data_IF_799103292933
#
_entry.id   IF_799103292933
#
_cell.length_a   1.000
_cell.length_b   1.000
_cell.length_c   1.000
_cell.angle_alpha   90.00
_cell.angle_beta   90.00
_cell.angle_gamma   90.00
#
_symmetry.space_group_name_H-M   'P 1'
#
loop_
_entity.id
_entity.type
_entity.pdbx_description
1 polymer ?
#
# COMPACT_ATOMS: atom_id res chain seq x y z
N UNK A 1 -4.09 -2.61 27.45
CA UNK A 1 -4.49 -2.09 26.36
C UNK A 1 -3.74 -2.84 25.30
N UNK A 2 -4.66 -3.54 24.24
CA UNK A 2 -4.67 -4.36 23.01
C UNK A 2 -4.28 -3.55 21.81
N UNK A 3 -3.71 -4.24 20.92
CA UNK A 3 -3.34 -3.82 19.06
C UNK A 3 -4.26 -4.58 18.22
N UNK A 4 -5.30 -4.26 17.66
CA UNK A 4 -6.12 -5.04 17.18
C UNK A 4 -5.77 -5.12 15.71
N UNK A 5 -5.38 -5.53 14.97
CA UNK A 5 -4.77 -4.94 13.66
C UNK A 5 -5.49 -5.94 12.44
N UNK A 6 -6.96 -5.19 11.90
CA UNK A 6 -7.62 -5.90 10.57
C UNK A 6 -6.90 -5.79 9.33
N UNK A 7 -6.59 -6.54 9.01
CA UNK A 7 -5.99 -7.13 7.70
C UNK A 7 -4.34 -7.50 8.08
N UNK A 8 -4.06 -7.85 9.33
CA UNK A 8 -2.60 -7.78 10.09
C UNK A 8 -2.14 -8.76 9.67
N UNK A 9 -2.72 -10.08 8.18
CA UNK A 9 -1.30 -10.81 7.80
C UNK A 9 -1.69 -10.20 6.51
N UNK A 10 -2.23 -9.29 6.37
CA UNK A 10 -1.71 -8.58 4.97
C UNK A 10 -0.29 -7.66 4.84
N UNK A 11 -0.05 -7.51 3.86
CA UNK A 11 1.54 -7.09 3.77
C UNK A 11 2.21 -5.75 4.78
N UNK A 12 1.47 -5.02 4.87
CA UNK A 12 1.75 -4.05 6.33
C UNK A 12 1.63 -4.62 7.07
N UNK A 13 0.27 -5.22 7.38
CA UNK A 13 0.12 -5.02 8.98
C UNK A 13 0.75 -6.31 9.43
N UNK A 14 1.00 -7.51 8.76
CA UNK A 14 1.79 -8.26 9.35
C UNK A 14 3.14 -7.85 10.12
N UNK A 15 4.10 -6.66 9.20
CA UNK A 15 4.99 -6.03 10.10
C UNK A 15 5.28 -5.22 11.12
N UNK A 16 4.12 -4.77 11.08
CA UNK A 16 2.87 -3.83 12.23
C UNK A 16 3.03 -4.64 13.34
N UNK A 17 2.39 -6.32 13.24
CA UNK A 17 2.23 -6.84 14.24
C UNK A 17 3.15 -7.80 14.71
N UNK A 18 4.48 -7.84 13.73
CA UNK A 18 5.53 -8.20 14.39
C UNK A 18 6.21 -7.22 15.39
N UNK A 19 6.62 -5.91 14.72
CA UNK A 19 7.16 -4.91 15.51
C UNK A 19 6.34 -4.47 16.54
N UNK A 20 5.02 -4.29 16.90
CA UNK A 20 4.53 -4.11 18.56
C UNK A 20 4.66 -5.54 19.19
N UNK A 21 4.73 -6.88 18.60
CA UNK A 21 5.23 -7.88 19.61
C UNK A 21 6.31 -8.30 19.71
N UNK A 22 6.87 -7.38 19.10
CA UNK A 22 8.82 -7.86 19.94
C UNK A 22 9.20 -6.55 20.45
N UNK A 23 8.07 -5.70 20.75
CA UNK A 23 8.08 -4.50 21.85
C UNK A 23 7.84 -4.96 23.06
N UNK A 24 6.74 -6.13 22.90
CA UNK A 24 5.57 -6.81 24.14
C UNK A 24 4.79 -6.53 24.57
N UNK A 25 4.12 -5.67 23.38
CA UNK A 25 2.49 -5.19 23.39
C UNK A 25 1.76 -6.54 23.20
N UNK A 26 0.54 -6.37 24.12
CA UNK A 26 -0.45 -7.47 23.34
C UNK A 26 -1.25 -7.15 21.87
N UNK A 27 -1.09 -8.11 21.46
CA UNK A 27 -1.37 -8.29 19.46
C UNK A 27 -2.55 -9.01 19.31
N UNK A 28 -3.97 -8.38 18.48
CA UNK A 28 -4.45 -9.44 18.04
C UNK A 28 -4.90 -8.77 16.48
N UNK A 29 -4.35 -9.81 15.43
CA UNK A 29 -4.51 -9.99 14.27
C UNK A 29 -5.90 -10.32 13.83
N UNK A 30 -7.19 -9.81 13.29
CA UNK A 30 -7.79 -9.96 12.83
C UNK A 30 -7.81 -10.08 11.03
N UNK A 31 -7.97 -11.10 10.34
CA UNK A 31 -7.85 -11.41 9.02
C UNK A 31 -8.99 -12.47 8.68
N UNK A 32 -9.13 -12.29 7.00
CA UNK A 32 -9.51 -13.51 6.51
C UNK A 32 -8.65 -14.97 6.28
N UNK A 33 -7.32 -14.55 6.36
CA UNK A 33 -5.97 -15.33 6.87
C UNK A 33 -6.38 -16.68 7.88
N UNK A 34 -5.94 -17.63 7.55
CA UNK A 34 -5.99 -18.89 8.31
C UNK A 34 -4.17 -19.41 9.23
N UNK A 35 -3.57 -18.83 7.97
CA UNK A 35 -2.40 -19.04 8.41
C UNK A 35 -0.74 -17.79 9.05
N UNK A 36 -1.33 -17.63 10.40
CA UNK A 36 -0.18 -17.10 10.71
C UNK A 36 1.50 -17.58 10.12
N UNK A 37 1.98 -16.50 9.57
CA UNK A 37 3.49 -16.46 9.27
C UNK A 37 4.07 -16.81 10.19
N UNK A 38 5.19 -18.06 10.44
CA UNK A 38 6.33 -18.12 11.54
C UNK A 38 6.57 -17.46 12.18
N UNK A 39 7.00 -16.22 12.27
CA UNK A 39 6.76 -14.73 12.79
C UNK A 39 5.88 -14.65 14.10
N UNK A 40 4.91 -14.56 14.52
CA UNK A 40 3.59 -14.77 14.92
C UNK A 40 3.64 -15.36 16.22
N UNK A 41 4.51 -16.07 16.66
CA UNK A 41 4.54 -16.80 18.21
C UNK A 41 3.98 -16.69 19.08
N UNK A 42 3.61 -14.73 19.44
CA UNK A 42 2.95 -14.54 20.35
C UNK A 42 2.10 -13.47 19.81
N UNK A 43 1.34 -13.38 18.75
CA UNK A 43 0.51 -13.24 18.30
C UNK A 43 -0.88 -13.40 18.19
N UNK A 44 -2.11 -12.99 19.28
CA UNK A 44 -3.37 -13.96 18.96
C UNK A 44 -4.07 -13.66 17.66
N UNK A 45 -4.88 -14.32 17.10
CA UNK A 45 -5.36 -14.24 16.03
C UNK A 45 -6.66 -14.94 16.25
N UNK A 46 -7.72 -14.00 15.14
CA UNK A 46 -9.42 -14.11 14.81
C UNK A 46 -9.10 -14.20 13.18
N UNK A 47 -10.16 -15.05 12.90
CA UNK A 47 -10.70 -15.41 11.52
C UNK A 47 -11.62 -13.80 11.03
N UNK A 48 -11.27 -13.18 10.12
CA UNK A 48 -12.59 -11.88 10.39
C UNK A 48 -12.65 -11.76 8.98
N UNK A 49 -13.99 -11.36 8.62
CA UNK A 49 -14.51 -10.92 7.09
C UNK A 49 -14.69 -9.84 7.18
N UNK A 50 -14.33 -9.01 6.75
CA UNK A 50 -14.66 -7.17 7.08
C UNK A 50 -15.47 -6.53 6.34
N UNK A 51 -15.92 -7.41 5.13
CA UNK A 51 -16.86 -7.22 4.30
C UNK A 51 -18.68 -7.66 5.01
N UNK A 52 -18.08 -8.52 6.11
CA UNK A 52 -19.72 -8.94 6.64
C UNK A 52 -19.42 -8.42 7.99
N UNK A 53 -20.50 -7.44 9.05
CA UNK A 53 -20.37 -6.65 10.33
C UNK A 53 -20.34 -7.60 10.99
N UNK A 54 -21.31 -9.04 11.10
CA UNK A 54 -21.25 -9.91 12.11
C UNK A 54 -20.06 -10.12 12.56
N UNK A 55 -19.09 -10.68 11.36
CA UNK A 55 -17.66 -11.17 11.67
C UNK A 55 -16.93 -10.14 12.17
N UNK A 56 -16.95 -8.71 11.62
CA UNK A 56 -16.61 -7.95 12.19
C UNK A 56 -16.98 -7.54 14.22
N UNK A 57 -17.97 -7.32 14.64
CA UNK A 57 -18.45 -7.72 15.48
C UNK A 57 -18.12 -8.81 16.33
N UNK A 58 -17.69 -9.96 16.00
CA UNK A 58 -17.29 -10.68 16.60
C UNK A 58 -15.96 -11.04 17.39
N UNK A 59 -15.08 -9.89 16.88
CA UNK A 59 -13.60 -9.66 16.77
C UNK A 59 -13.70 -9.42 18.58
N UNK A 60 -12.55 -9.35 19.20
CA UNK A 60 -12.10 -8.72 20.51
C UNK A 60 -11.70 -7.76 20.58
N UNK A 61 -12.75 -6.53 20.42
CA UNK A 61 -12.55 -5.14 20.89
C UNK A 61 -13.24 -4.80 21.94
N UNK A 62 -12.55 -3.66 22.52
CA UNK A 62 -12.47 -3.35 24.22
C UNK A 62 -12.30 -1.54 24.02
N UNK A 63 -12.85 -1.36 24.87
CA UNK A 63 -12.48 0.02 25.37
C UNK A 63 -11.34 0.47 25.59
N UNK A 64 -10.37 1.23 25.48
CA UNK A 64 -8.97 1.98 25.65
C UNK A 64 -8.06 0.76 24.64
N UNK A 65 -8.10 0.03 23.72
CA UNK A 65 -7.63 -0.52 22.70
C UNK A 65 -7.49 0.10 21.71
N UNK A 66 -6.08 -0.28 20.93
CA UNK A 66 -5.91 0.71 19.40
C UNK A 66 -6.01 -0.14 18.47
N UNK A 67 -6.93 0.51 17.88
CA UNK A 67 -7.44 -0.36 16.14
C UNK A 67 -6.44 -0.06 15.19
N UNK A 68 -6.38 -0.35 14.13
CA UNK A 68 -5.49 -0.37 13.01
C UNK A 68 -6.70 -1.33 11.88
N UNK A 69 -6.96 -0.46 11.12
CA UNK A 69 -7.41 -1.46 9.76
C UNK A 69 -6.22 -1.09 8.33
N UNK A 70 -5.77 -2.11 8.26
CA UNK A 70 -4.80 -2.37 7.31
C UNK A 70 -5.28 -3.32 6.18
N UNK A 71 -6.88 -4.09 6.49
CA UNK A 71 -7.66 -4.53 5.23
C UNK A 71 -7.42 -3.61 4.11
N UNK A 72 -7.08 -4.54 2.67
CA UNK A 72 -7.42 -3.97 1.43
C UNK A 72 -7.35 -4.78 0.47
N UNK A 73 -8.65 -4.83 -0.37
CA UNK A 73 -8.09 -5.34 -1.85
C UNK A 73 -7.23 -4.19 -2.70
N UNK A 74 -6.51 -4.51 -3.49
CA UNK A 74 -5.37 -3.62 -4.10
C UNK A 74 -5.54 -3.98 -5.47
N UNK A 75 -4.50 -3.08 -6.45
CA UNK A 75 -4.59 -2.97 -7.77
C UNK A 75 -4.15 -4.15 -8.35
N UNK A 76 -3.39 -4.99 -7.77
CA UNK A 76 -3.15 -6.45 -8.00
C UNK A 76 -3.53 -7.56 -7.19
N UNK A 77 -4.02 -8.24 -7.95
CA UNK A 77 -4.27 -8.61 -9.72
C UNK A 77 -5.22 -7.57 -9.87
N UNK A 78 -4.93 -7.42 -11.67
CA UNK A 78 -5.43 -6.25 -12.43
C UNK A 78 -6.80 -6.99 -12.63
N UNK A 79 -8.07 -5.89 -12.34
CA UNK A 79 -9.68 -6.22 -12.49
C UNK A 79 -9.74 -5.58 -13.80
N UNK A 80 -10.67 -6.62 -14.85
CA UNK A 80 -11.77 -5.90 -15.24
C UNK A 80 -12.33 -4.53 -14.87
N UNK A 81 -12.84 -3.70 -16.05
CA UNK A 81 -13.03 -2.29 -15.65
C UNK A 81 -14.59 -2.63 -15.19
N UNK A 82 -15.39 -3.50 -15.29
CA UNK A 82 -16.91 -4.33 -15.44
C UNK A 82 -16.49 -4.76 -13.84
N UNK A 83 -15.69 -5.12 -12.94
CA UNK A 83 -15.33 -5.91 -11.85
C UNK A 83 -14.60 -5.31 -10.84
N UNK A 84 -14.71 -4.00 -11.51
CA UNK A 84 -13.39 -3.11 -10.43
C UNK A 84 -14.14 -2.40 -8.69
N UNK A 85 -15.67 -2.04 -9.39
CA UNK A 85 -16.64 -1.62 -8.27
C UNK A 85 -17.05 -2.95 -7.21
N UNK A 86 -17.43 -4.16 -7.60
CA UNK A 86 -17.89 -5.14 -6.49
C UNK A 86 -16.45 -5.66 -6.16
N UNK A 87 -14.98 -5.53 -6.75
CA UNK A 87 -13.62 -5.79 -6.23
C UNK A 87 -12.99 -4.97 -5.08
N UNK A 88 -13.04 -3.50 -5.19
CA UNK A 88 -12.91 -2.66 -3.97
C UNK A 88 -13.69 -2.61 -3.49
N UNK A 89 -14.65 -1.95 -3.54
CA UNK A 89 -15.68 -1.37 -2.19
C UNK A 89 -16.05 -1.81 -1.02
N UNK A 90 -16.30 -3.32 -1.18
CA UNK A 90 -16.51 -4.20 -0.28
C UNK A 90 -15.62 -4.49 0.82
N UNK A 91 -14.54 -4.49 0.56
CA UNK A 91 -13.43 -4.00 1.65
C UNK A 91 -12.73 -2.64 1.84
N UNK A 92 -12.09 -2.12 0.84
CA UNK A 92 -11.77 -0.65 1.08
C UNK A 92 -12.73 0.08 1.62
N UNK A 93 -14.01 -0.25 1.34
CA UNK A 93 -15.30 1.09 1.97
C UNK A 93 -16.07 0.59 2.80
N UNK A 94 -17.01 -0.13 2.66
CA UNK A 94 -17.81 -0.70 3.47
C UNK A 94 -17.16 -1.57 4.80
N UNK A 95 -16.02 -2.49 4.51
CA UNK A 95 -15.11 -3.10 5.20
C UNK A 95 -14.65 -2.40 6.34
N UNK A 96 -14.24 -1.13 6.33
CA UNK A 96 -13.79 -0.01 6.40
C UNK A 96 -14.91 0.73 7.61
N UNK A 97 -16.17 0.96 7.36
CA UNK A 97 -17.33 1.72 7.84
C UNK A 97 -17.35 0.38 9.18
N UNK A 98 -17.47 -0.67 8.54
CA UNK A 98 -18.07 -2.07 9.89
C UNK A 98 -16.53 -2.15 10.39
N UNK A 99 -15.80 -1.35 10.55
CA UNK A 99 -14.39 -1.77 11.51
C UNK A 99 -14.84 -0.39 12.37
N UNK A 100 -14.75 0.26 11.76
CA UNK A 100 -14.74 2.05 12.98
C UNK A 100 -16.18 1.77 13.58
N UNK A 101 -17.46 1.53 12.99
CA UNK A 101 -18.99 1.38 13.67
C UNK A 101 -18.18 0.27 15.11
N UNK A 102 -17.73 -0.94 14.90
CA UNK A 102 -17.33 -1.57 15.98
C UNK A 102 -16.50 -1.03 16.61
N UNK A 103 -15.55 -0.40 16.55
CA UNK A 103 -14.30 0.32 17.29
C UNK A 103 -15.17 1.29 17.95
N UNK A 104 -15.88 1.96 17.37
CA UNK A 104 -16.95 2.86 18.23
C UNK A 104 -17.61 2.43 19.39
N UNK A 105 -18.63 1.51 18.99
CA UNK A 105 -19.62 0.28 19.55
C UNK A 105 -18.77 0.31 20.99
N UNK A 106 -17.15 -0.65 21.07
CA UNK A 106 -16.71 -0.97 21.81
C UNK A 106 -15.73 -0.05 22.71
N UNK A 107 -16.23 1.60 22.51
CA UNK A 107 -15.60 2.17 23.00
C UNK A 107 -14.26 2.81 22.75
N UNK A 108 -13.80 2.55 21.50
CA UNK A 108 -11.91 2.86 21.21
C UNK A 108 -12.00 4.35 21.01
N UNK A 109 -11.35 5.06 20.93
CA UNK A 109 -11.24 6.38 20.74
C UNK A 109 -9.70 6.97 19.98
N UNK A 110 -9.00 5.69 19.93
CA UNK A 110 -8.18 5.66 19.30
C UNK A 110 -7.77 5.09 17.40
N UNK A 111 -7.68 5.37 16.57
CA UNK A 111 -7.79 4.20 15.38
C UNK A 111 -6.81 5.35 14.56
N UNK A 112 -6.15 4.50 13.28
CA UNK A 112 -4.95 4.22 12.66
C UNK A 112 -5.23 3.99 11.05
N UNK A 113 -6.24 4.89 10.08
CA UNK A 113 -6.85 4.03 8.83
C UNK A 113 -5.38 4.18 7.69
N UNK A 114 -5.44 2.74 7.16
CA UNK A 114 -4.45 2.86 6.06
C UNK A 114 -5.42 3.00 4.65
N UNK A 115 -5.01 3.97 3.47
CA UNK A 115 -5.63 4.40 3.25
C UNK A 115 -4.47 4.17 1.41
N UNK A 116 -4.30 5.48 0.48
CA UNK A 116 -3.38 5.46 -0.05
C UNK A 116 -2.99 6.94 -0.94
N UNK A 117 -2.15 7.08 -1.72
CA UNK A 117 -1.82 8.24 -2.14
C UNK A 117 -2.56 8.40 -3.50
N UNK A 118 -3.20 7.31 -3.92
CA UNK A 118 -4.33 7.36 -5.05
C UNK A 118 -5.28 8.21 -5.00
N UNK A 119 -5.83 8.64 -3.59
CA UNK A 119 -6.59 9.38 -3.87
C UNK A 119 -6.32 10.87 -4.42
N UNK A 120 -5.61 11.29 -4.37
CA UNK A 120 -5.16 12.49 -5.09
C UNK A 120 -5.51 12.29 -6.71
N UNK A 121 -5.28 11.45 -7.26
CA UNK A 121 -5.46 11.05 -8.53
C UNK A 121 -4.22 12.16 -9.88
N UNK A 122 -4.66 12.88 -10.46
CA UNK A 122 -3.73 13.59 -11.14
C UNK A 122 -2.38 14.72 -10.18
N UNK A 123 -1.72 14.77 -11.28
CA UNK A 123 -0.72 15.90 -10.02
C UNK A 123 -1.22 17.62 -10.43
N UNK A 124 -1.68 18.48 -9.82
CA UNK A 124 -1.63 19.95 -9.75
C UNK A 124 -0.81 20.37 -8.90
N UNK A 125 -0.05 20.03 -8.07
CA UNK A 125 1.38 20.75 -7.69
C UNK A 125 2.15 19.36 -7.18
N UNK A 126 3.45 20.03 -7.36
CA UNK A 126 4.64 18.95 -7.04
C UNK A 126 5.96 19.50 -6.22
N UNK A 127 5.82 19.23 -4.80
CA UNK A 127 5.57 18.10 -4.13
C UNK A 127 4.09 18.28 -3.60
N UNK A 128 3.42 17.03 -3.40
CA UNK A 128 2.02 16.97 -3.06
C UNK A 128 2.18 17.20 -1.30
N UNK A 129 1.65 17.89 -1.36
CA UNK A 129 1.41 17.67 0.07
C UNK A 129 -0.20 17.16 0.53
N UNK A 130 -0.70 17.20 2.16
CA UNK A 130 -1.55 16.52 2.14
C UNK A 130 -3.14 17.62 1.96
N UNK A 131 -3.01 18.44 1.83
CA UNK A 131 -4.18 19.52 1.29
C UNK A 131 -4.33 19.51 -0.28
N UNK A 132 -3.28 18.62 -0.92
CA UNK A 132 -4.07 18.41 -2.55
C UNK A 132 -5.20 17.39 -2.18
N UNK A 133 -6.04 18.92 -3.25
CA UNK A 133 -7.50 18.02 -3.99
C UNK A 133 -7.71 16.43 -3.59
N UNK A 134 -8.27 16.06 -3.12
CA UNK A 134 -8.77 14.53 -3.50
C UNK A 134 -9.67 14.32 -5.04
N UNK A 135 -8.72 13.48 -5.74
CA UNK A 135 -9.40 13.02 -7.08
C UNK A 135 -9.15 12.12 -7.87
N UNK A 136 -9.79 10.93 -6.80
CA UNK A 136 -9.16 9.77 -7.50
C UNK A 136 -9.29 9.66 -9.27
N UNK A 137 -8.30 8.51 -10.02
CA UNK A 137 -9.25 8.41 -11.10
C UNK A 137 -10.09 7.20 -11.63
N UNK A 138 -9.58 6.47 -10.47
CA UNK A 138 -10.61 4.59 -10.59
C UNK A 138 -11.12 4.21 -9.28
N UNK A 139 -11.51 3.48 -9.53
CA UNK A 139 -12.09 2.44 -8.15
C UNK A 139 -11.62 2.78 -6.81
N UNK A 140 -9.98 1.97 -7.00
CA UNK A 140 -9.20 1.71 -5.81
C UNK A 140 -8.80 3.03 -4.98
N UNK A 141 -8.49 4.09 -5.85
CA UNK A 141 -8.37 5.23 -5.16
C UNK A 141 -10.00 5.98 -4.67
N UNK A 142 -10.59 5.70 -5.59
CA UNK A 142 -11.91 6.42 -5.08
C UNK A 142 -12.98 5.65 -3.69
N UNK A 143 -12.26 4.38 -4.01
CA UNK A 143 -12.66 3.36 -2.60
C UNK A 143 -11.66 3.80 -1.40
N UNK A 144 -10.44 4.22 -1.18
CA UNK A 144 -10.04 4.41 -0.06
C UNK A 144 -10.40 5.58 0.41
N UNK A 145 -10.78 7.17 -0.39
CA UNK A 145 -11.61 8.35 -0.78
C UNK A 145 -12.22 8.14 0.24
N UNK A 146 -13.70 7.32 0.17
CA UNK A 146 -14.94 7.28 0.68
C UNK A 146 -14.72 6.77 2.36
N UNK A 147 -13.58 5.84 2.09
CA UNK A 147 -12.98 5.06 3.23
C UNK A 147 -12.51 6.02 4.26
N UNK A 148 -11.96 7.17 3.88
CA UNK A 148 -11.14 8.60 4.68
C UNK A 148 -12.49 9.62 4.74
N UNK A 149 -13.12 9.95 3.97
CA UNK A 149 -15.02 10.53 4.26
C UNK A 149 -15.65 9.80 5.37
N UNK A 150 -15.42 8.25 5.72
CA UNK A 150 -16.01 7.35 6.75
C UNK A 150 -15.12 8.09 7.73
N UNK A 151 -13.81 8.25 8.19
CA UNK A 151 -13.40 8.21 9.12
C UNK A 151 -13.35 10.07 9.27
N UNK A 152 -13.97 10.83 8.81
CA UNK A 152 -13.96 12.27 8.84
C UNK A 152 -15.18 12.24 10.18
N UNK A 153 -16.18 11.88 9.72
CA UNK A 153 -17.44 11.74 10.08
C UNK A 153 -16.91 10.68 11.35
N UNK A 154 -16.16 10.13 11.73
CA UNK A 154 -15.81 9.43 13.09
C UNK A 154 -15.13 10.39 13.91
N UNK A 155 -14.17 11.01 13.42
CA UNK A 155 -13.32 12.58 13.60
C UNK A 155 -15.08 13.53 14.81
N UNK A 156 -15.95 13.32 13.70
CA UNK A 156 -16.74 14.25 14.53
C UNK A 156 -17.30 14.16 15.59
N UNK A 157 -17.26 12.44 15.47
CA UNK A 157 -17.93 11.91 16.73
C UNK A 157 -17.16 11.98 18.33
N UNK A 158 -16.01 12.40 18.30
CA UNK A 158 -14.87 12.13 18.81
C UNK A 158 -14.09 11.30 18.81
N UNK A 159 -13.78 10.38 17.56
CA UNK A 159 -12.53 9.50 17.79
C UNK A 159 -11.51 10.07 16.54
N UNK A 160 -10.28 9.82 17.67
CA UNK A 160 -9.34 10.27 17.48
C UNK A 160 -8.70 9.00 16.17
N UNK A 161 -8.39 9.48 14.56
CA UNK A 161 -8.34 8.82 13.87
C UNK A 161 -6.96 9.09 12.86
N UNK A 162 -5.62 8.52 13.05
CA UNK A 162 -4.85 9.13 11.64
C UNK A 162 -5.26 8.76 10.57
N UNK A 163 -4.96 8.92 9.53
CA UNK A 163 -5.45 8.98 7.99
C UNK A 163 -3.79 8.53 7.50
N UNK A 164 -3.51 7.19 7.15
CA UNK A 164 -1.99 7.24 6.39
C UNK A 164 -2.24 6.64 4.93
N UNK A 165 -1.51 7.96 3.82
CA UNK A 165 -1.45 7.40 2.63
C UNK A 165 -0.10 7.64 2.23
N UNK A 166 -0.08 6.45 1.58
CA UNK A 166 1.55 5.50 1.25
C UNK A 166 1.42 5.80 -0.04
N UNK A 167 2.76 6.27 -0.73
CA UNK A 167 3.55 5.93 -1.98
C UNK A 167 3.36 4.26 -2.10
N UNK A 168 3.72 4.14 -3.63
CA UNK A 168 3.70 2.72 -3.79
C UNK A 168 4.55 2.04 -2.66
N UNK A 169 4.74 0.76 -1.53
CA UNK A 169 4.68 0.35 -0.93
C UNK A 169 5.96 -1.21 -1.32
N UNK A 170 7.26 -0.56 -0.82
CA UNK A 170 7.99 -1.61 -1.46
C UNK A 170 8.68 -2.42 0.10
N UNK A 171 8.61 -4.16 -0.24
CA UNK A 171 9.36 -4.90 0.57
C UNK A 171 9.28 -6.34 0.44
N UNK A 172 9.60 -6.96 1.48
CA UNK A 172 9.79 -8.78 1.42
C UNK A 172 8.09 -8.94 1.57
N UNK A 173 7.78 -10.02 0.42
CA UNK A 173 6.68 -10.78 -0.01
C UNK A 173 5.72 -10.09 -0.61
N UNK A 174 6.07 -9.12 -1.09
CA UNK A 174 5.13 -8.81 -2.45
C UNK A 174 5.63 -7.82 -3.44
N UNK A 175 5.04 -8.60 -4.57
CA UNK A 175 6.25 -7.60 -5.73
C UNK A 175 4.98 -7.08 -6.69
N UNK A 176 3.56 -7.27 -6.44
CA UNK A 176 2.67 -6.33 -6.96
C UNK A 176 3.21 -6.09 -8.82
N UNK A 177 2.85 -4.81 -8.58
CA UNK A 177 3.49 -4.63 -10.72
C UNK A 177 4.98 -4.87 -11.22
N UNK A 178 5.66 -4.99 -9.63
CA UNK A 178 7.36 -4.95 -10.03
C UNK A 178 7.71 -6.37 -11.02
N UNK A 179 6.82 -7.46 -10.26
CA UNK A 179 7.26 -8.68 -11.19
C UNK A 179 6.99 -9.04 -12.44
N UNK A 180 6.32 -7.62 -13.02
CA UNK A 180 6.08 -7.95 -15.22
C UNK A 180 7.72 -7.30 -15.48
N UNK A 181 7.88 -6.07 -14.25
CA UNK A 181 8.94 -5.43 -14.94
C UNK A 181 10.38 -6.10 -14.74
N UNK A 182 10.16 -7.08 -13.49
CA UNK A 182 11.62 -7.48 -13.26
C UNK A 182 11.86 -9.15 -14.23
N UNK A 183 10.53 -9.42 -14.71
CA UNK A 183 10.65 -10.72 -15.54
C UNK A 183 11.01 -9.82 -16.74
N UNK A 184 10.77 -9.36 -17.06
CA UNK A 184 11.41 -8.42 -18.51
C UNK A 184 12.79 -8.35 -18.16
N UNK A 185 13.39 -7.77 -17.47
CA UNK A 185 14.67 -7.30 -16.97
C UNK A 185 15.63 -8.93 -16.79
N UNK A 186 14.89 -10.28 -16.76
CA UNK A 186 15.86 -11.41 -16.24
C UNK A 186 15.90 -12.14 -17.47
N UNK A 187 14.96 -11.92 -18.40
CA UNK A 187 14.89 -12.34 -19.58
C UNK A 187 15.80 -11.71 -20.79
N UNK A 188 16.67 -10.47 -20.22
CA UNK A 188 17.09 -9.33 -21.15
C UNK A 188 15.98 -8.54 -22.31
N UNK A 189 14.75 -8.75 -22.12
CA UNK A 189 14.25 -7.95 -23.14
C UNK A 189 13.88 -6.56 -22.90
N UNK A 190 13.74 -5.41 -23.93
CA UNK A 190 13.39 -4.71 -23.16
C UNK A 190 12.36 -3.84 -22.49
N UNK A 191 12.69 -2.74 -21.59
CA UNK A 191 11.82 -2.50 -20.65
C UNK A 191 11.21 -1.23 -21.03
N UNK A 192 9.92 -1.35 -21.81
CA UNK A 192 9.27 0.22 -21.94
C UNK A 192 9.32 1.27 -20.84
N UNK A 193 9.57 2.55 -21.00
CA UNK A 193 8.95 3.76 -20.20
C UNK A 193 8.14 4.39 -20.94
N UNK A 194 7.00 4.53 -19.93
CA UNK A 194 5.95 5.46 -20.15
C UNK A 194 6.79 7.08 -20.24
N UNK A 195 6.75 7.96 -21.16
CA UNK A 195 7.20 8.83 -21.51
C UNK A 195 8.92 8.76 -21.24
N UNK A 196 9.27 9.62 -21.27
CA UNK A 196 10.81 10.28 -21.15
C UNK A 196 11.43 9.40 -20.38
N UNK A 197 11.32 9.43 -19.12
CA UNK A 197 11.30 8.77 -17.65
C UNK A 197 12.46 9.75 -16.91
N UNK A 198 12.34 10.78 -16.94
CA UNK A 198 13.01 11.95 -16.52
C UNK A 198 12.01 12.37 -15.33
N UNK A 199 10.80 12.13 -15.22
CA UNK A 199 9.88 12.55 -13.83
C UNK A 199 10.43 11.31 -12.86
N UNK A 200 10.77 11.84 -11.46
CA UNK A 200 10.91 10.88 -9.94
C UNK A 200 9.45 10.08 -9.87
N UNK A 201 10.27 8.65 -9.41
CA UNK A 201 9.39 7.43 -8.55
C UNK A 201 10.16 7.66 -7.56
N UNK A 202 9.05 7.78 -6.93
CA UNK A 202 8.99 7.75 -5.32
C UNK A 202 8.71 6.32 -4.76
N UNK A 203 8.79 5.69 -3.72
CA UNK A 203 8.66 4.28 -3.08
C UNK A 203 8.42 4.72 -1.18
N UNK A 204 7.98 3.63 -1.03
CA UNK A 204 8.11 3.83 0.52
C UNK A 204 8.44 2.27 0.98
N UNK A 205 8.90 1.73 2.43
CA UNK A 205 9.38 0.65 2.23
C UNK A 205 8.22 0.27 3.01
N UNK A 206 8.00 -0.87 3.57
CA UNK A 206 7.14 -1.68 4.55
C UNK A 206 7.30 -1.19 5.17
N UNK A 207 8.17 -1.50 5.76
CA UNK A 207 8.96 -0.80 7.55
C UNK A 207 9.10 0.39 7.62
N UNK A 208 8.86 1.33 6.83
CA UNK A 208 8.59 2.81 6.93
C UNK A 208 6.95 2.83 7.10
N UNK A 209 6.07 1.86 6.83
CA UNK A 209 5.16 1.66 7.07
C UNK A 209 4.32 1.75 8.50
N UNK A 210 5.16 0.28 8.92
CA UNK A 210 4.86 -0.72 9.88
C UNK A 210 5.28 0.71 11.39
N UNK A 211 6.35 1.60 10.80
CA UNK A 211 6.86 2.30 11.94
C UNK A 211 6.19 3.26 12.06
N UNK A 212 5.70 4.22 10.96
CA UNK A 212 4.89 5.53 10.99
C UNK A 212 3.14 4.65 11.72
N UNK A 213 2.49 3.55 11.07
CA UNK A 213 1.29 3.42 12.01
C UNK A 213 2.18 3.07 13.57
N UNK A 214 2.68 2.56 13.81
CA UNK A 214 3.31 2.81 15.52
C UNK A 214 2.86 4.23 16.10
N UNK A 215 4.34 4.74 15.30
CA UNK A 215 4.19 5.86 15.83
C UNK A 215 3.30 7.14 16.19
N UNK A 216 2.15 6.88 14.79
CA UNK A 216 0.71 7.32 14.89
C UNK A 216 0.20 7.09 16.53
N UNK A 217 -0.13 5.56 16.65
CA UNK A 217 -0.43 5.25 18.29
C UNK A 217 0.34 6.32 19.05
N UNK A 218 1.53 5.82 19.04
CA UNK A 218 2.34 6.58 19.90
C UNK A 218 2.44 8.33 20.59
N UNK A 219 2.29 8.87 19.34
CA UNK A 219 1.95 10.19 19.48
C UNK A 219 0.02 10.45 19.27
N UNK A 220 -0.32 9.52 20.13
CA UNK A 220 -2.02 9.50 20.18
C UNK A 220 -3.02 9.68 18.93
N UNK A 221 -2.62 9.33 18.23
CA UNK A 221 -3.53 9.00 16.88
C UNK A 221 -3.97 10.92 16.38
N UNK A 222 -2.68 11.59 16.07
CA UNK A 222 -3.85 12.57 15.80
C UNK A 222 -4.58 13.25 14.37
N UNK A 223 -5.63 13.66 14.62
CA UNK A 223 -6.60 13.42 13.49
C UNK A 223 -6.41 14.30 12.18
N UNK A 224 -5.48 14.09 11.35
CA UNK A 224 -4.36 14.37 10.49
C UNK A 224 -4.32 13.19 9.35
N UNK A 225 -4.34 13.43 8.39
CA UNK A 225 -3.77 13.06 7.27
C UNK A 225 -1.88 12.95 7.19
N UNK A 226 -1.35 11.98 6.69
CA UNK A 226 0.10 12.02 6.27
C UNK A 226 0.16 11.30 5.15
N UNK A 227 1.51 11.89 4.48
CA UNK A 227 1.67 11.32 3.08
C UNK A 227 2.78 10.66 3.34
N UNK A 228 3.25 9.72 3.04
CA UNK A 228 4.29 8.74 2.94
C UNK A 228 5.39 8.58 1.70
N UNK A 229 6.53 8.48 1.81
CA UNK A 229 7.58 8.36 0.30
C UNK A 229 8.64 8.60 1.29
N UNK A 230 9.64 8.40 0.34
CA UNK A 230 11.24 7.99 0.56
C UNK A 230 11.89 9.96 -0.25
N UNK A 231 13.11 9.92 0.86
CA UNK A 231 13.53 11.54 0.35
C UNK A 231 14.25 11.30 -1.22
N UNK A 232 14.12 12.37 -1.81
CA UNK A 232 14.69 12.69 -2.82
C UNK A 232 14.76 11.51 -4.47
N UNK A 233 13.83 11.14 -4.22
CA UNK A 233 13.42 10.16 -5.48
C UNK A 233 13.95 10.19 -6.93
N UNK A 234 14.63 9.44 -7.26
CA UNK A 234 15.56 9.30 -8.61
C UNK A 234 14.72 9.50 -9.65
N UNK A 235 14.80 10.04 -11.35
CA UNK A 235 14.33 10.07 -11.98
C UNK A 235 13.93 8.53 -12.48
N UNK A 236 12.98 8.17 -13.24
CA UNK A 236 12.88 7.07 -14.04
C UNK A 236 13.58 6.22 -14.31
N UNK A 237 14.46 6.76 -15.17
CA UNK A 237 15.47 6.40 -16.11
C UNK A 237 16.48 6.14 -15.49
N UNK A 238 16.91 6.46 -14.40
CA UNK A 238 18.22 6.09 -13.61
C UNK A 238 17.75 5.30 -12.88
N UNK A 239 16.71 5.16 -12.18
CA UNK A 239 16.24 3.75 -11.16
C UNK A 239 15.93 2.59 -12.06
N UNK A 240 15.72 2.68 -13.14
CA UNK A 240 15.39 1.39 -14.10
C UNK A 240 16.63 0.95 -14.64
N UNK A 241 18.02 1.96 -14.70
CA UNK A 241 18.87 1.94 -15.46
C UNK A 241 19.91 1.13 -14.45
N UNK A 242 19.82 1.59 -13.22
CA UNK A 242 20.64 1.08 -12.25
C UNK A 242 20.28 -0.23 -11.57
N UNK A 243 18.96 -0.97 -11.53
CA UNK A 243 17.99 -1.79 -11.30
C UNK A 243 18.88 -3.06 -12.18
N UNK A 244 18.78 -2.78 -13.77
CA UNK A 244 18.83 -3.36 -14.74
C UNK A 244 20.61 -3.38 -14.94
N UNK A 245 21.60 -2.64 -14.56
CA UNK A 245 23.06 -2.63 -14.02
C UNK A 245 22.84 -3.94 -12.92
N UNK A 246 23.13 -3.54 -11.70
CA UNK A 246 22.61 -4.31 -11.14
C UNK A 246 22.60 -5.82 -10.69
N UNK A 247 21.17 -5.88 -11.77
CA UNK A 247 20.50 -7.36 -12.20
C UNK A 247 21.72 -8.37 -13.12
N UNK A 248 22.91 -7.15 -13.86
CA UNK A 248 23.93 -7.54 -14.74
C UNK A 248 23.18 -8.31 -16.11
N UNK A 249 21.43 -7.75 -16.18
CA UNK A 249 20.87 -7.49 -17.47
C UNK A 249 21.50 -7.30 -18.46
N UNK A 250 21.13 -7.62 -19.79
CA UNK A 250 21.41 -6.84 -21.10
C UNK A 250 19.77 -5.95 -21.73
N UNK A 251 19.41 -5.92 -20.66
CA UNK A 251 17.75 -5.35 -20.97
C UNK A 251 18.45 -3.80 -21.48
N UNK A 252 17.34 -3.30 -22.40
CA UNK A 252 17.84 -1.40 -22.53
C UNK A 252 16.05 -0.43 -22.23
N UNK A 253 16.37 0.31 -22.38
CA UNK A 253 15.05 1.24 -21.82
C UNK A 253 14.86 2.32 -22.93
N UNK A 254 13.11 1.39 -23.20
CA UNK A 254 12.94 2.08 -24.11
C UNK A 254 11.74 2.79 -23.99
N UNK A 255 12.09 4.18 -24.10
CA UNK A 255 11.29 5.64 -23.93
C UNK A 255 9.75 5.23 -24.53
N UNK A 256 8.84 5.61 -24.80
CA UNK A 256 7.64 5.68 -25.50
C UNK A 256 6.58 6.86 -25.26
N UNK A 257 5.99 7.15 -26.14
CA UNK A 257 5.50 8.38 -26.14
C UNK A 257 3.88 8.21 -25.15
N UNK A 258 3.89 9.03 -24.17
CA UNK A 258 3.13 8.69 -22.93
C UNK A 258 1.56 9.14 -23.26
N UNK A 259 1.22 10.06 -24.34
CA UNK A 259 0.50 9.75 -24.98
C UNK A 259 -0.01 8.76 -25.85
N UNK A 260 0.36 7.78 -26.89
CA UNK A 260 0.06 6.76 -27.48
C UNK A 260 -0.05 5.54 -26.33
N UNK A 261 0.71 5.48 -25.00
CA UNK A 261 0.69 4.58 -24.39
C UNK A 261 -0.73 4.63 -23.24
N UNK A 262 -0.54 5.80 -23.49
CA UNK A 262 -2.40 6.02 -22.24
C UNK A 262 -3.32 5.58 -22.86
N UNK A 263 -3.47 6.13 -24.46
CA UNK A 263 -4.70 5.97 -24.99
C UNK A 263 -4.83 4.60 -25.77
N UNK A 264 -4.04 3.75 -25.77
CA UNK A 264 -3.77 2.39 -26.43
C UNK A 264 -4.55 1.53 -24.76
N UNK A 265 -3.57 2.16 -23.99
CA UNK A 265 -3.98 1.48 -22.38
C UNK A 265 -5.67 1.50 -22.15
N UNK A 266 -6.00 2.84 -22.50
CA UNK A 266 -7.19 3.18 -22.12
C UNK A 266 -8.13 2.64 -23.20
N UNK A 267 -8.12 2.01 -24.36
CA UNK A 267 -9.14 1.51 -25.59
C UNK A 267 -9.11 0.01 -24.76
N UNK A 268 -7.62 -0.83 -24.79
CA UNK A 268 -7.85 -1.93 -23.99
C UNK A 268 -8.85 -1.82 -23.21
N UNK A 269 -8.69 -1.05 -22.19
CA UNK A 269 -9.40 -1.48 -20.72
C UNK A 269 -11.16 -0.86 -21.32
N UNK A 270 -11.44 0.20 -22.01
CA UNK A 270 -12.26 0.48 -22.58
C UNK A 270 -13.02 -1.32 -23.37
N UNK A 271 -11.97 -1.95 -23.85
CA UNK A 271 -12.67 -2.96 -24.58
C UNK A 271 -12.84 -4.59 -22.97
N UNK A 272 -12.50 -3.92 -22.13
CA UNK A 272 -12.24 -5.09 -20.71
C UNK A 272 -11.57 -5.82 -20.95
N UNK A 273 -10.32 -5.47 -21.43
CA UNK A 273 -8.87 -6.02 -21.62
C UNK A 273 -7.76 -5.12 -20.86
N UNK A 274 -7.58 -4.97 -19.51
CA UNK A 274 -6.82 -4.47 -19.17
C UNK A 274 -5.46 -4.81 -18.55
N UNK A 275 -4.17 -4.20 -18.76
CA UNK A 275 -3.08 -5.12 -18.95
C UNK A 275 -2.81 -4.31 -17.40
N UNK A 276 -3.09 -2.89 -17.31
CA UNK A 276 -2.54 -1.93 -16.36
C UNK A 276 -3.71 -1.34 -15.86
N UNK A 277 -3.44 -0.71 -14.81
CA UNK A 277 -5.24 -0.11 -14.15
C UNK A 277 -4.95 1.21 -14.81
N UNK A 278 -5.89 1.66 -14.87
CA UNK A 278 -5.96 3.50 -15.13
C UNK A 278 -5.21 4.32 -14.30
N UNK A 279 -5.10 4.37 -13.01
CA UNK A 279 -4.68 4.98 -11.73
C UNK A 279 -3.21 4.48 -11.65
N UNK A 280 -2.56 3.42 -12.77
CA UNK A 280 -1.04 3.50 -12.68
C UNK A 280 -0.70 4.10 -14.31
N UNK A 281 -1.27 3.71 -15.01
CA UNK A 281 -0.62 4.36 -16.91
C UNK A 281 -0.78 5.92 -16.53
N UNK A 282 -1.94 6.56 -16.24
CA UNK A 282 -2.30 8.05 -16.20
C UNK A 282 -1.74 9.13 -15.30
N UNK A 283 -0.84 8.81 -14.42
CA UNK A 283 -0.04 9.17 -13.55
C UNK A 283 1.85 8.69 -14.00
N UNK A 284 1.89 8.02 -15.15
CA UNK A 284 3.39 7.32 -14.58
C UNK A 284 4.75 8.12 -15.15
N UNK A 285 4.16 8.90 -16.07
CA UNK A 285 4.89 10.21 -16.58
C UNK A 285 4.66 11.84 -15.75
N UNK A 286 4.07 11.42 -14.97
CA UNK A 286 3.58 13.08 -14.34
C UNK A 286 4.79 12.79 -13.03
N UNK A 287 5.12 14.46 -12.74
CA UNK A 287 6.24 14.60 -11.45
C UNK A 287 4.99 14.65 -10.20
N UNK A 288 5.48 13.11 -9.67
CA UNK A 288 4.21 12.96 -8.50
C UNK A 288 5.20 12.47 -7.31
N UNK A 289 5.55 13.48 -6.67
CA UNK A 289 6.22 13.38 -5.22
C UNK A 289 5.32 13.67 -4.63
N UNK A 290 5.58 12.77 -2.90
CA UNK A 290 4.94 13.17 -1.71
C UNK A 290 5.86 13.66 -1.22
N UNK A 291 5.21 15.04 -0.49
CA UNK A 291 6.09 15.71 1.02
C UNK A 291 5.61 14.91 1.75
N UNK A 292 6.49 14.60 2.92
CA UNK A 292 6.22 14.07 3.59
C UNK A 292 6.91 14.75 4.82
N UNK A 293 6.67 16.40 5.15
CA UNK A 293 6.96 17.09 5.85
C UNK A 293 6.32 17.10 7.36
N UNK A 294 4.65 16.63 6.77
CA UNK A 294 4.04 16.55 8.25
C UNK A 294 4.12 15.42 9.33
N UNK A 295 4.71 14.58 8.87
CA UNK A 295 4.87 12.60 9.25
C UNK A 295 6.31 12.97 10.23
N UNK A 296 7.23 13.89 9.14
CA UNK A 296 8.64 13.89 9.74
C UNK A 296 8.28 15.29 11.21
N UNK A 297 7.63 16.01 11.01
CA UNK A 297 7.58 17.27 12.25
C UNK A 297 6.54 16.25 13.69
N UNK A 298 5.45 15.77 13.15
CA UNK A 298 4.76 15.00 14.11
C UNK A 298 5.07 14.15 14.76
N UNK A 299 5.96 13.05 14.08
CA UNK A 299 6.27 11.85 14.54
C UNK A 299 7.54 11.42 14.89
N UNK A 300 8.60 12.40 14.29
CA UNK A 300 10.24 12.66 14.29
C UNK A 300 10.66 11.11 13.68
N UNK A 301 9.49 10.41 12.36
CA UNK A 301 9.94 9.78 11.54
C UNK A 301 11.00 10.43 10.37
N UNK A 302 11.89 9.59 9.82
CA UNK A 302 12.38 9.84 8.65
C UNK A 302 12.54 8.44 7.59
N UNK A 303 12.49 8.81 6.40
CA UNK A 303 12.37 7.35 5.74
C UNK A 303 13.47 6.88 5.54
N UNK A 304 13.80 5.77 6.05
CA UNK A 304 14.81 5.11 6.24
C UNK A 304 16.00 4.61 4.85
N UNK A 305 15.21 3.84 4.16
CA UNK A 305 15.53 3.34 2.78
C UNK A 305 15.28 3.93 1.39
N UNK A 306 16.41 4.07 0.67
CA UNK A 306 16.30 4.49 -0.40
C UNK A 306 15.87 3.97 -1.70
N UNK A 307 15.02 4.48 -2.84
CA UNK A 307 14.22 3.60 -3.75
C UNK A 307 15.39 2.84 -4.51
N UNK A 308 16.43 3.17 -5.19
CA UNK A 308 17.23 2.26 -5.98
C UNK A 308 17.56 0.96 -4.70
N UNK A 309 18.10 1.09 -3.25
CA UNK A 309 17.98 -0.39 -2.96
C UNK A 309 16.90 -0.71 -2.28
N UNK A 310 15.65 -0.42 -2.20
CA UNK A 310 14.72 -1.12 -1.93
C UNK A 310 14.32 -2.31 -3.15
N UNK A 311 14.50 -1.20 -4.34
CA UNK A 311 14.32 -2.13 -5.71
C UNK A 311 14.91 -3.02 -6.22
N UNK A 312 16.22 -2.79 -5.63
CA UNK A 312 17.25 -3.97 -5.91
C UNK A 312 17.06 -5.38 -4.90
N UNK A 313 16.62 -4.69 -3.18
CA UNK A 313 16.09 -6.02 -2.64
C UNK A 313 14.93 -6.73 -3.51
N UNK A 314 14.20 -5.76 -3.62
CA UNK A 314 12.66 -6.43 -4.02
C UNK A 314 13.13 -7.82 -5.55
N UNK A 315 13.82 -7.04 -6.77
CA UNK A 315 14.37 -7.48 -7.76
C UNK A 315 14.96 -9.04 -6.79
N UNK A 316 16.02 -8.88 -6.11
CA UNK A 316 17.24 -10.26 -5.45
C UNK A 316 15.68 -10.92 -5.14
N UNK A 317 14.62 -10.71 -4.11
CA UNK A 317 13.80 -11.25 -3.57
C UNK A 317 12.84 -12.26 -4.73
N UNK A 318 12.16 -11.45 -5.88
CA UNK A 318 12.26 -11.97 -7.04
C UNK A 318 13.23 -13.20 -7.62
N UNK A 319 14.47 -12.94 -7.98
CA UNK A 319 14.85 -14.28 -8.54
C UNK A 319 15.59 -15.14 -7.24
N UNK A 320 15.61 -15.24 -6.05
CA UNK A 320 14.75 -16.36 -5.22
C UNK A 320 13.75 -17.68 -5.41
N UNK A 321 12.94 -16.46 -5.00
CA UNK A 321 11.34 -16.94 -5.29
C UNK A 321 11.73 -18.28 -6.72
N UNK A 322 12.06 -17.73 -7.91
CA UNK A 322 11.76 -17.80 -9.20
C UNK A 322 13.15 -19.09 -9.00
N UNK A 323 14.18 -18.81 -8.58
CA UNK A 323 15.21 -20.17 -8.15
C UNK A 323 14.25 -21.29 -7.11
N UNK A 324 13.79 -20.70 -6.08
CA UNK A 324 12.82 -21.87 -5.48
C UNK A 324 11.42 -22.54 -6.61
N UNK A 325 11.24 -22.40 -7.75
CA UNK A 325 10.56 -22.57 -7.79
C UNK A 325 9.08 -22.36 -7.72
N UNK A 326 8.79 -21.22 -7.33
CA UNK A 326 7.69 -20.44 -6.51
C UNK A 326 7.03 -19.67 -7.67
N UNK A 327 5.68 -19.68 -8.45
CA UNK A 327 5.58 -18.62 -9.14
C UNK A 327 5.12 -17.85 -8.99
N UNK A 328 6.12 -16.27 -9.45
CA UNK A 328 6.21 -15.40 -9.24
C UNK A 328 4.86 -14.30 -9.84
N UNK A 329 4.36 -14.74 -10.54
CA UNK A 329 3.62 -13.87 -11.56
C UNK A 329 2.79 -13.32 -11.21
N UNK A 330 1.57 -13.53 -10.58
CA UNK A 330 0.55 -13.18 -10.10
C UNK A 330 0.82 -13.04 -8.42
N UNK A 331 1.30 -13.41 -7.67
CA UNK A 331 1.28 -13.79 -5.97
C UNK A 331 2.01 -12.88 -4.99
N UNK A 332 1.18 -12.47 -4.12
CA UNK A 332 1.58 -12.27 -3.13
C UNK A 332 2.76 -13.41 -2.69
N UNK A 333 3.98 -13.03 -2.69
CA UNK A 333 5.11 -14.16 -2.32
C UNK A 333 4.97 -14.41 -1.16
N UNK A 334 4.19 -14.84 -0.43
CA UNK A 334 4.48 -15.43 0.64
C UNK A 334 5.87 -15.86 0.75
N UNK A 335 7.01 -15.44 1.63
CA UNK A 335 8.15 -15.49 2.00
C UNK A 335 7.84 -17.41 2.84
N UNK A 336 8.33 -18.38 1.87
CA UNK A 336 8.54 -19.47 2.29
C UNK A 336 9.10 -19.20 3.50
N UNK A 337 8.80 -19.79 4.67
CA UNK A 337 9.57 -19.34 5.96
C UNK A 337 10.74 -21.20 5.81
N UNK A 338 12.20 -20.43 5.52
CA UNK A 338 13.29 -20.75 6.96
C UNK A 338 12.95 -21.02 8.02
#
# INVERSE_FOLDING_TARGET
MKHVIFGGDGFVGRYLAQDLSERGEEVLVADISKSPLPHYRKVAHQICDVRNSASVAAVDVQAGDMVYNMSAMMLSPIQKRIDRYPFFYPVNTFGAANIMAHAAASGVTKFVQFTTDMVYGRTVQSPQDEAHPINPIGHYGASKAEAEKIAETWRERGMDITIIRPRLIIGPGRLGILGKLFKLIDLNLPVPMIGAGSNPYQFISVFDCAEVARLAWENGCPNKAYNLGSDNPPPVKQLLGELIKSAGSKSILLPTPGFAVKWTLSGLDWLNMPIMDPEQYMIADEYCVRDTTAAKADFGWQPKFRDEDMLREAYAEYRKAKDSGVDVGNSTVVAAAE
#
